data_IF_233120520304
#
_entry.id   IF_233120520304
#
_cell.length_a   1.000
_cell.length_b   1.000
_cell.length_c   1.000
_cell.angle_alpha   90.00
_cell.angle_beta   90.00
_cell.angle_gamma   90.00
#
_symmetry.space_group_name_H-M   'P 1'
#
loop_
_entity.id
_entity.type
_entity.pdbx_description
1 polymer ?
#
# COMPACT_ATOMS: atom_id res chain seq x y z
N UNK A 1 -5.17 15.13 34.54
CA UNK A 1 -6.47 16.26 34.06
C UNK A 1 -7.22 15.54 33.72
N UNK A 2 -8.68 15.67 34.29
CA UNK A 2 -9.61 14.63 33.85
C UNK A 2 -10.82 15.67 32.41
N UNK A 3 -10.75 15.13 31.41
CA UNK A 3 -11.93 15.57 30.45
C UNK A 3 -13.48 14.79 30.74
N UNK A 4 -14.01 15.54 30.84
CA UNK A 4 -15.60 14.90 30.46
C UNK A 4 -16.68 15.87 29.40
N UNK A 5 -17.20 14.75 28.88
CA UNK A 5 -18.32 15.27 28.13
C UNK A 5 -19.21 14.10 27.71
N UNK A 6 -20.29 14.88 27.14
CA UNK A 6 -21.74 13.74 27.27
C UNK A 6 -21.73 13.06 28.75
N UNK A 7 -21.36 13.29 29.84
CA UNK A 7 -21.10 12.09 31.12
C UNK A 7 -19.95 10.94 31.01
N UNK A 8 -19.19 11.00 29.84
CA UNK A 8 -18.03 10.45 29.86
C UNK A 8 -16.83 10.98 30.60
N UNK A 9 -16.19 10.36 31.44
CA UNK A 9 -15.12 10.87 31.62
C UNK A 9 -13.97 10.22 31.44
N UNK A 10 -12.78 10.61 31.19
CA UNK A 10 -11.45 10.27 30.86
C UNK A 10 -10.73 10.98 31.78
N UNK A 11 -9.44 9.93 31.87
CA UNK A 11 -8.68 10.39 32.82
C UNK A 11 -7.49 10.75 31.97
N UNK A 12 -6.65 11.96 31.56
CA UNK A 12 -6.04 11.92 30.91
C UNK A 12 -4.51 12.45 31.26
N UNK A 13 -3.09 11.60 31.25
CA UNK A 13 -1.94 11.81 31.84
C UNK A 13 -1.76 13.59 31.34
N UNK A 14 -0.97 14.39 32.12
CA UNK A 14 -1.15 15.63 31.58
C UNK A 14 0.01 15.79 30.58
N UNK A 15 1.16 15.13 30.48
CA UNK A 15 2.06 15.01 29.47
C UNK A 15 1.08 14.69 27.69
N UNK A 16 0.39 13.97 28.00
CA UNK A 16 -0.48 13.79 26.61
C UNK A 16 -1.13 15.02 26.18
N UNK A 17 -1.71 15.57 27.29
CA UNK A 17 -2.66 16.90 27.08
C UNK A 17 -1.38 18.35 25.98
N UNK A 18 -0.38 18.52 26.58
CA UNK A 18 0.73 19.42 26.54
C UNK A 18 1.01 19.02 25.11
N UNK A 19 1.44 17.21 24.56
CA UNK A 19 1.82 17.39 23.22
C UNK A 19 1.05 17.79 22.37
N UNK A 20 -0.51 17.12 22.59
CA UNK A 20 -1.77 17.28 21.86
C UNK A 20 -1.85 19.38 21.43
N UNK A 21 -1.63 20.05 22.74
CA UNK A 21 -1.91 21.39 22.76
C UNK A 21 -0.76 22.10 21.76
N UNK A 22 0.49 21.28 21.74
CA UNK A 22 1.62 21.88 21.58
C UNK A 22 1.44 21.79 19.67
N UNK A 23 1.42 20.55 19.55
CA UNK A 23 1.22 20.35 17.91
C UNK A 23 -0.22 20.70 17.53
N UNK A 24 -1.30 21.25 17.97
CA UNK A 24 -2.59 21.93 17.50
C UNK A 24 -1.66 23.68 17.64
N UNK A 25 -1.15 24.42 18.37
CA UNK A 25 -0.41 25.15 18.04
C UNK A 25 0.48 25.23 17.05
N UNK A 26 1.04 24.42 16.31
CA UNK A 26 2.44 24.27 15.43
C UNK A 26 1.58 24.35 14.36
N UNK A 27 0.28 24.08 14.23
CA UNK A 27 -0.61 23.53 12.40
C UNK A 27 -0.12 22.31 12.55
N UNK A 28 0.79 21.50 12.94
CA UNK A 28 0.59 20.13 13.51
C UNK A 28 -0.38 19.28 13.41
N UNK A 29 -1.50 19.16 12.49
CA UNK A 29 -2.44 18.14 12.62
C UNK A 29 -1.65 16.76 13.58
N UNK A 30 -3.05 16.59 14.40
CA UNK A 30 -2.02 15.27 15.42
C UNK A 30 -1.85 13.83 14.49
N UNK A 31 -0.66 13.90 14.09
CA UNK A 31 -0.83 12.75 12.99
C UNK A 31 -0.52 11.01 13.61
N UNK A 32 -0.60 11.21 14.52
CA UNK A 32 -1.09 10.03 15.06
C UNK A 32 -2.43 9.12 15.65
N UNK A 33 -2.24 8.47 13.92
CA UNK A 33 -3.30 7.21 14.49
C UNK A 33 -2.65 6.48 15.55
N UNK A 34 -3.26 5.96 16.85
CA UNK A 34 -3.45 5.18 17.79
C UNK A 34 -2.51 3.99 17.05
N UNK A 35 -1.50 2.96 17.65
CA UNK A 35 -0.85 2.04 17.33
C UNK A 35 -1.86 0.70 16.62
N UNK A 36 -1.90 0.63 16.21
CA UNK A 36 -2.97 -0.72 15.78
C UNK A 36 -4.23 0.03 15.21
N UNK A 37 -4.86 0.76 14.94
CA UNK A 37 -6.17 1.61 14.35
C UNK A 37 -5.81 1.27 12.61
N UNK A 38 -6.64 0.88 11.98
CA UNK A 38 -6.60 0.17 10.13
C UNK A 38 -7.20 1.69 10.42
N UNK A 39 -5.97 2.48 9.18
CA UNK A 39 -6.76 3.68 8.49
C UNK A 39 -7.88 3.40 7.63
N UNK A 40 -8.46 4.66 6.77
CA UNK A 40 -9.21 4.88 6.23
C UNK A 40 -8.32 4.53 4.58
N UNK A 41 -8.57 3.49 3.41
CA UNK A 41 -8.61 3.68 2.35
C UNK A 41 -7.88 5.08 1.74
N UNK A 42 -6.93 4.61 0.84
CA UNK A 42 -6.05 6.14 0.30
C UNK A 42 -5.12 7.06 1.67
N UNK A 43 -5.35 6.87 2.90
CA UNK A 43 -4.63 7.05 3.70
C UNK A 43 -3.17 6.66 4.11
N UNK A 44 -2.01 6.71 4.02
CA UNK A 44 -1.05 6.32 5.03
C UNK A 44 -0.91 5.75 6.25
N UNK A 45 -0.31 4.77 5.97
CA UNK A 45 -0.72 3.74 7.55
C UNK A 45 1.29 4.49 7.97
N UNK A 46 1.02 4.96 8.69
CA UNK A 46 2.16 5.01 9.52
C UNK A 46 2.78 4.02 10.59
N UNK A 47 4.01 3.82 10.03
CA UNK A 47 5.13 3.14 10.05
C UNK A 47 5.05 1.39 9.62
N UNK A 48 4.30 1.82 8.38
CA UNK A 48 3.71 0.35 7.81
C UNK A 48 4.62 0.51 6.37
N UNK A 49 5.35 1.63 6.11
CA UNK A 49 5.86 1.77 5.15
C UNK A 49 4.77 2.20 3.61
N UNK A 50 3.59 2.66 3.16
CA UNK A 50 2.82 1.94 2.72
C UNK A 50 1.57 2.87 2.83
N UNK A 51 0.67 3.09 1.86
CA UNK A 51 -0.89 3.54 1.84
C UNK A 51 -1.52 2.50 1.23
N UNK A 52 -2.97 3.03 2.37
CA UNK A 52 -3.86 1.39 2.68
C UNK A 52 -4.59 1.35 1.67
N UNK A 53 -4.74 0.35 0.88
CA UNK A 53 -5.21 0.12 -0.23
C UNK A 53 -6.63 -0.66 0.48
N UNK A 54 -6.92 -1.14 1.34
CA UNK A 54 -7.88 -2.20 1.51
C UNK A 54 -7.91 -3.89 2.10
N UNK A 55 -8.54 -4.52 1.94
CA UNK A 55 -8.36 -6.07 2.89
C UNK A 55 -8.50 -7.03 1.10
N UNK A 56 -7.27 -7.71 1.01
CA UNK A 56 -7.43 -9.17 0.53
C UNK A 56 -7.87 -10.57 1.12
N UNK A 57 -8.83 -10.72 0.37
CA UNK A 57 -8.72 -12.28 0.64
C UNK A 57 -7.49 -13.12 0.36
N UNK A 58 -6.73 -14.09 1.75
CA UNK A 58 -6.24 -15.30 1.66
C UNK A 58 -6.68 -15.89 0.71
N UNK A 59 -5.64 -16.41 -0.49
CA UNK A 59 -5.47 -18.36 -1.50
C UNK A 59 -4.78 -19.27 -0.19
N UNK A 60 -5.52 -20.26 -1.00
CA UNK A 60 -5.06 -21.80 -0.92
C UNK A 60 -5.73 -21.99 0.51
N UNK A 61 -5.76 -21.41 1.19
CA UNK A 61 -6.44 -21.22 3.23
C UNK A 61 -5.57 -20.14 4.10
N UNK A 62 -4.74 -19.50 2.97
CA UNK A 62 -3.86 -18.55 4.07
C UNK A 62 -4.67 -17.18 4.41
N UNK A 63 -4.09 -16.90 5.51
CA UNK A 63 -5.06 -16.14 6.23
C UNK A 63 -5.04 -14.59 5.46
N UNK A 64 -6.78 -13.83 5.70
CA UNK A 64 -6.79 -12.56 4.49
C UNK A 64 -5.64 -11.58 5.30
N UNK A 65 -5.34 -10.61 4.64
CA UNK A 65 -4.57 -9.18 4.59
C UNK A 65 -4.64 -8.36 4.24
N UNK A 66 -4.22 -6.82 5.23
CA UNK A 66 -4.03 -5.62 4.66
C UNK A 66 -3.14 -5.52 3.54
N UNK A 67 -3.62 -4.92 2.33
CA UNK A 67 -2.65 -4.56 1.14
C UNK A 67 -2.41 -3.09 1.28
N UNK A 68 -1.06 -2.89 1.27
CA UNK A 68 -0.42 -1.51 1.24
C UNK A 68 0.02 -1.16 -0.08
N UNK A 69 -0.16 -0.11 -0.75
CA UNK A 69 0.74 0.24 -1.50
C UNK A 69 2.24 1.36 -1.03
N UNK A 70 3.21 0.81 -1.72
CA UNK A 70 4.32 1.43 -1.41
C UNK A 70 4.29 2.75 -1.83
N UNK A 71 4.89 4.06 -0.75
CA UNK A 71 4.72 5.33 -1.69
C UNK A 71 5.01 5.73 -2.96
N UNK A 72 5.49 6.97 -3.44
CA UNK A 72 6.20 7.00 -4.45
C UNK A 72 7.94 7.08 -4.72
N UNK A 73 8.47 6.20 -3.89
CA UNK A 73 9.85 5.82 -4.33
C UNK A 73 9.51 4.54 -4.67
N UNK A 74 8.48 3.72 -4.17
CA UNK A 74 8.44 1.96 -4.78
C UNK A 74 7.44 2.26 -5.70
N UNK A 75 7.32 3.53 -6.84
CA UNK A 75 7.11 3.47 -7.88
C UNK A 75 8.26 3.43 -9.09
N UNK A 76 8.16 2.15 -10.16
CA UNK A 76 9.23 2.05 -10.81
C UNK A 76 8.55 2.81 -12.30
N UNK A 77 9.58 3.54 -12.87
CA UNK A 77 9.68 3.89 -14.09
C UNK A 77 9.52 2.79 -15.19
N UNK A 78 9.47 2.49 -16.37
CA UNK A 78 9.33 1.71 -17.21
C UNK A 78 10.13 0.53 -17.05
N UNK A 79 10.06 -0.40 -17.20
CA UNK A 79 11.33 -1.30 -16.47
C UNK A 79 10.83 -3.21 -16.74
N UNK A 80 11.67 -3.91 -17.58
CA UNK A 80 11.17 -5.10 -17.78
C UNK A 80 11.03 -5.93 -16.58
N UNK A 81 10.02 -6.96 -16.70
CA UNK A 81 9.32 -7.74 -15.32
C UNK A 81 10.76 -8.20 -14.79
N UNK A 82 11.69 -8.90 -14.99
CA UNK A 82 12.56 -9.78 -14.41
C UNK A 82 13.57 -8.68 -13.37
N UNK A 83 13.47 -7.49 -13.88
CA UNK A 83 13.98 -6.70 -13.19
C UNK A 83 13.38 -6.00 -11.79
N UNK A 84 12.08 -5.34 -12.63
CA UNK A 84 10.97 -4.99 -11.65
C UNK A 84 10.78 -5.76 -10.83
N UNK A 85 10.82 -7.29 -10.37
CA UNK A 85 10.97 -7.93 -9.26
C UNK A 85 11.80 -8.19 -8.67
N UNK A 86 13.23 -8.02 -9.34
CA UNK A 86 14.80 -8.05 -8.14
C UNK A 86 14.44 -6.56 -7.75
N UNK A 87 13.80 -5.53 -8.14
CA UNK A 87 14.22 -4.09 -7.96
C UNK A 87 13.38 -3.84 -6.72
N UNK A 88 12.29 -4.38 -6.77
CA UNK A 88 10.85 -4.43 -5.67
C UNK A 88 11.68 -5.16 -4.63
N UNK A 89 11.79 -6.29 -4.65
CA UNK A 89 12.66 -6.97 -3.64
C UNK A 89 13.90 -6.41 -2.45
N UNK A 90 14.35 -5.78 -3.66
CA UNK A 90 15.63 -5.21 -2.61
C UNK A 90 15.04 -4.05 -2.01
N UNK A 91 13.80 -3.68 -2.05
CA UNK A 91 13.38 -2.41 -1.37
C UNK A 91 13.43 -2.30 -0.04
N UNK A 92 13.89 -1.09 0.54
CA UNK A 92 13.25 -0.60 1.96
C UNK A 92 12.99 0.41 2.40
N UNK A 93 11.19 0.20 2.59
CA UNK A 93 10.82 1.61 3.13
C UNK A 93 10.15 1.74 4.17
N UNK A 94 10.56 2.92 5.53
CA UNK A 94 10.01 2.55 6.74
C UNK A 94 10.09 1.45 7.63
N UNK A 95 11.82 1.12 7.44
CA UNK A 95 12.23 -0.23 7.97
C UNK A 95 11.73 -1.54 7.62
N UNK A 96 10.95 -1.69 6.58
CA UNK A 96 10.12 -2.80 6.20
C UNK A 96 10.90 -3.27 4.95
N UNK A 97 10.99 -4.73 4.42
CA UNK A 97 12.09 -5.08 3.31
C UNK A 97 11.01 -6.06 2.72
N UNK A 98 9.62 -6.24 3.36
CA UNK A 98 8.84 -7.26 2.91
C UNK A 98 7.73 -6.87 0.80
N UNK A 99 8.46 -6.27 -0.07
CA UNK A 99 7.54 -5.81 -0.42
C UNK A 99 7.89 -6.41 -2.03
N UNK A 100 6.53 -6.76 -2.73
CA UNK A 100 6.73 -7.40 -4.18
C UNK A 100 5.94 -6.78 -4.64
N UNK A 101 6.10 -7.07 -6.04
CA UNK A 101 4.59 -6.61 -7.09
C UNK A 101 3.60 -7.45 -6.48
N UNK A 102 2.70 -6.49 -6.94
CA UNK A 102 1.58 -7.17 -6.86
C UNK A 102 0.34 -8.77 -7.87
N UNK A 103 -0.46 -9.06 -6.91
CA UNK A 103 -0.78 -10.06 -7.82
C UNK A 103 -2.25 -9.62 -9.27
N UNK A 104 -2.40 -10.37 -9.66
CA UNK A 104 -3.58 -9.39 -10.47
C UNK A 104 -5.09 -9.05 -9.60
N UNK A 105 -5.27 -10.10 -8.55
CA UNK A 105 -6.02 -9.57 -7.90
C UNK A 105 -6.27 -8.15 -7.07
N UNK A 106 -4.45 -8.39 -6.91
CA UNK A 106 -4.32 -7.45 -5.82
C UNK A 106 -4.43 -5.87 -6.89
N UNK A 107 -3.86 -6.03 -8.03
CA UNK A 107 -4.31 -4.40 -9.06
C UNK A 107 -5.61 -4.33 -9.32
N UNK A 108 -6.39 -5.22 -9.29
CA UNK A 108 -8.13 -4.99 -9.34
C UNK A 108 -8.67 -4.19 -8.24
N UNK A 109 -8.11 -4.74 -6.97
CA UNK A 109 -8.78 -3.84 -6.08
C UNK A 109 -7.43 -2.61 -5.75
N UNK A 110 -7.08 -2.54 -6.33
CA UNK A 110 -6.04 -0.88 -6.37
C UNK A 110 -6.53 -0.17 -7.43
N UNK A 111 -6.99 -0.86 -8.60
CA UNK A 111 -7.85 0.21 -9.49
C UNK A 111 -9.21 0.44 -8.72
N UNK A 112 -9.83 -0.05 -8.05
CA UNK A 112 -11.15 0.22 -7.67
C UNK A 112 -11.02 1.21 -6.37
N UNK A 113 -9.97 0.96 -5.62
CA UNK A 113 -9.74 1.38 -4.34
C UNK A 113 -9.08 2.73 -4.24
N UNK A 114 -7.65 3.05 -5.27
CA UNK A 114 -6.95 3.97 -4.96
C UNK A 114 -5.58 3.99 -6.48
N UNK A 115 -6.98 3.87 -7.10
CA UNK A 115 -6.32 3.88 -8.58
C UNK A 115 -5.46 5.76 -8.81
N UNK A 116 -5.91 6.99 -8.09
CA UNK A 116 -5.33 8.54 -8.12
C UNK A 116 -3.81 7.86 -7.95
N UNK A 117 -2.88 6.75 -6.95
CA UNK A 117 -1.96 6.23 -6.98
C UNK A 117 -1.58 6.07 -8.10
N UNK A 118 -2.13 5.48 -9.03
CA UNK A 118 -1.30 5.10 -10.46
C UNK A 118 -0.91 6.32 -11.73
N UNK A 119 -0.12 6.33 -12.84
CA UNK A 119 -0.57 7.06 -14.04
C UNK A 119 -1.57 5.76 -14.52
N UNK A 120 -2.42 7.11 -15.68
CA UNK A 120 -2.97 5.74 -16.98
C UNK A 120 -2.21 5.35 -17.59
N UNK A 121 -1.04 4.31 -17.01
CA UNK A 121 -0.49 3.32 -17.72
C UNK A 121 -0.45 2.03 -17.29
N UNK A 122 0.21 1.31 -18.18
CA UNK A 122 0.69 -0.26 -17.74
C UNK A 122 1.23 -0.58 -16.20
N UNK A 123 0.93 -1.48 -15.67
CA UNK A 123 1.93 -1.55 -14.40
C UNK A 123 1.43 -3.52 -14.48
N UNK A 124 3.10 -3.88 -14.19
CA UNK A 124 3.76 -5.65 -14.22
C UNK A 124 2.89 -5.75 -12.56
N UNK A 125 2.01 -7.18 -12.94
CA UNK A 125 2.54 -7.64 -11.60
C UNK A 125 3.63 -8.81 -11.24
N UNK A 126 2.95 -9.67 -10.48
CA UNK A 126 4.01 -10.72 -10.03
C UNK A 126 3.69 -12.21 -10.98
N UNK A 127 2.78 -12.02 -11.30
CA UNK A 127 2.34 -13.23 -12.18
C UNK A 127 2.84 -13.40 -14.08
N UNK A 128 3.61 -14.75 -13.54
CA UNK A 128 3.62 -15.06 -14.83
C UNK A 128 2.42 -15.37 -15.73
N UNK A 129 2.45 -15.91 -17.32
CA UNK A 129 1.75 -16.08 -17.54
C UNK A 129 1.60 -17.57 -17.63
N UNK A 130 0.50 -18.67 -17.15
CA UNK A 130 0.19 -19.64 -17.02
C UNK A 130 0.98 -20.59 -17.91
N UNK A 131 0.95 -20.52 -19.79
CA UNK A 131 0.56 -21.72 -21.28
C UNK A 131 2.17 -20.85 -21.81
N UNK A 132 2.72 -19.60 -21.28
CA UNK A 132 3.61 -18.97 -21.94
C UNK A 132 4.73 -18.47 -21.30
N UNK A 133 5.80 -19.01 -20.63
CA UNK A 133 6.71 -18.52 -19.58
C UNK A 133 7.07 -16.98 -20.05
N UNK A 134 7.65 -17.09 -21.26
CA UNK A 134 8.07 -15.12 -21.75
C UNK A 134 6.69 -14.12 -21.39
N UNK A 135 5.56 -14.52 -21.17
CA UNK A 135 4.97 -13.61 -20.48
C UNK A 135 4.74 -12.99 -19.01
N UNK A 136 4.18 -12.24 -19.25
CA UNK A 136 3.60 -11.84 -17.40
C UNK A 136 2.28 -10.72 -17.61
N UNK A 137 1.81 -11.46 -16.53
CA UNK A 137 0.33 -10.45 -16.56
C UNK A 137 0.87 -8.77 -16.07
N UNK A 138 -0.03 -7.69 -16.61
CA UNK A 138 0.03 -6.74 -16.24
C UNK A 138 -1.61 -6.00 -16.30
N UNK A 139 -1.53 -4.99 -15.76
CA UNK A 139 -3.33 -3.99 -15.64
C UNK A 139 -2.36 -2.54 -16.28
N UNK A 140 -3.16 -2.42 -16.63
CA UNK A 140 -4.19 -0.65 -17.65
C UNK A 140 -4.51 -0.20 -16.26
N UNK A 141 -3.82 1.24 -15.47
CA UNK A 141 -4.86 2.07 -14.93
C UNK A 141 -5.51 3.14 -15.68
N UNK A 142 -5.43 2.71 -16.96
CA UNK A 142 -6.55 3.80 -17.28
C UNK A 142 -7.79 3.77 -17.71
N UNK A 143 -7.83 2.45 -17.63
CA UNK A 143 -9.11 1.45 -18.15
C UNK A 143 -9.24 0.42 -17.23
N UNK A 144 -8.96 -0.01 -16.95
CA UNK A 144 -8.82 -1.30 -15.55
C UNK A 144 -8.54 -2.12 -16.59
N UNK A 145 -8.02 -2.74 -17.58
CA UNK A 145 -8.13 -4.08 -18.26
C UNK A 145 -6.56 -5.09 -17.83
N UNK A 146 -6.55 -6.24 -18.13
CA UNK A 146 -5.17 -7.10 -17.42
C UNK A 146 -4.94 -7.93 -19.26
N UNK A 147 -4.01 -7.77 -19.09
CA UNK A 147 -3.14 -8.23 -20.32
C UNK A 147 -1.95 -9.15 -20.24
N UNK A 148 -1.38 -9.71 -20.87
CA UNK A 148 0.13 -10.41 -20.61
C UNK A 148 0.47 -10.25 -21.95
N UNK A 149 1.67 -9.54 -21.32
CA UNK A 149 2.89 -9.05 -22.74
C UNK A 149 4.07 -10.35 -22.33
N UNK A 150 5.30 -9.71 -23.50
CA UNK A 150 6.28 -10.04 -22.98
C UNK A 150 7.70 -9.67 -22.62
N UNK A 151 8.08 -10.38 -21.38
CA UNK A 151 8.78 -10.09 -20.24
C UNK A 151 9.59 -8.64 -20.91
N UNK A 152 10.49 -8.91 -21.30
CA UNK A 152 11.23 -7.90 -22.26
C UNK A 152 10.82 -6.58 -22.67
N UNK A 153 9.54 -6.56 -22.43
CA UNK A 153 8.82 -5.28 -22.95
C UNK A 153 9.10 -4.51 -21.63
N UNK A 154 8.89 -2.97 -21.60
CA UNK A 154 8.98 -2.62 -20.89
C UNK A 154 7.80 -1.61 -19.88
N UNK A 155 6.96 -1.84 -18.83
CA UNK A 155 5.79 -1.40 -18.19
C UNK A 155 6.44 -0.43 -17.29
N UNK A 156 5.60 0.08 -16.06
CA UNK A 156 5.71 0.55 -15.20
C UNK A 156 5.83 -0.73 -13.87
N UNK A 157 6.15 -0.73 -12.60
CA UNK A 157 6.07 -1.25 -12.01
C UNK A 157 6.01 -0.56 -10.32
N UNK A 158 4.86 -0.62 -9.66
CA UNK A 158 4.64 -0.02 -8.30
C UNK A 158 4.52 -1.43 -7.30
N UNK A 159 5.34 -1.18 -6.37
CA UNK A 159 5.52 -2.10 -5.04
C UNK A 159 4.59 -2.09 -4.34
N UNK A 160 3.89 -3.53 -3.25
CA UNK A 160 3.22 -3.39 -2.92
C UNK A 160 3.61 -4.33 -1.06
N UNK A 161 3.05 -4.37 0.07
CA UNK A 161 3.07 -4.98 0.42
C UNK A 161 1.61 -5.89 1.52
N UNK A 162 1.88 -6.46 1.46
CA UNK A 162 1.30 -7.44 2.52
C UNK A 162 1.20 -7.29 4.19
N UNK A 163 0.12 -7.38 5.21
CA UNK A 163 0.08 -7.03 6.36
C UNK A 163 -0.64 -8.15 6.83
N UNK A 164 -0.52 -8.99 7.15
CA UNK A 164 -1.74 -10.44 8.12
C UNK A 164 -2.19 -10.20 8.88
N UNK A 165 -3.36 -10.25 8.46
CA UNK A 165 -4.69 -9.77 9.46
C UNK A 165 -4.55 -10.93 10.85
#
# INVERSE_FOLDING_TARGET
MQLTKNGLTIEVPDAVVVDLVLNRLAGNEPTHAPRGVVPRIGDRWRGQGGIYAGVMRGRDGAPDYHLLVGDAVAELKPIQWDKALTTVAEMEIDGHRDYTLPYRAEQALLFANVPELFEAEWYWSCEQHAADSDYAWMQGFGYGYQLSDHKSNVYRARAVRRLVI
#
